data_IF_807112451982
#
_entry.id   IF_807112451982
#
_cell.length_a   1.000
_cell.length_b   1.000
_cell.length_c   1.000
_cell.angle_alpha   90.00
_cell.angle_beta   90.00
_cell.angle_gamma   90.00
#
_symmetry.space_group_name_H-M   'P 1'
#
loop_
_entity.id
_entity.type
_entity.pdbx_description
1 polymer ?
#
# COMPACT_ATOMS: atom_id res chain seq x y z
N UNK A 1 -0.88 -26.45 -18.91
CA UNK A 1 0.48 -26.50 -18.44
C UNK A 1 1.53 -25.10 -18.68
N UNK A 2 0.92 -24.43 -19.80
CA UNK A 2 1.83 -22.98 -20.16
C UNK A 2 0.94 -22.22 -19.60
N UNK A 3 -0.02 -22.17 -18.89
CA UNK A 3 -0.97 -21.28 -17.97
C UNK A 3 -0.86 -21.23 -16.42
N UNK A 4 -0.34 -22.30 -16.13
CA UNK A 4 0.70 -22.34 -14.62
C UNK A 4 2.03 -21.56 -14.64
N UNK A 5 2.78 -21.92 -15.75
CA UNK A 5 3.79 -20.84 -15.72
C UNK A 5 3.99 -19.34 -15.95
N UNK A 6 2.71 -18.84 -16.21
CA UNK A 6 2.75 -17.75 -16.23
C UNK A 6 1.93 -16.81 -15.16
N UNK A 7 2.18 -17.66 -14.02
CA UNK A 7 1.54 -17.07 -12.46
C UNK A 7 2.72 -17.23 -11.89
N UNK A 8 3.45 -18.04 -12.03
CA UNK A 8 4.84 -18.13 -11.07
C UNK A 8 5.91 -16.78 -11.31
N UNK A 9 5.94 -16.40 -12.59
CA UNK A 9 6.83 -15.58 -12.50
C UNK A 9 5.81 -13.62 -12.73
N UNK A 10 6.35 -12.86 -12.42
CA UNK A 10 5.43 -11.38 -12.14
C UNK A 10 5.88 -11.14 -13.72
N UNK A 11 5.20 -10.53 -14.56
CA UNK A 11 4.67 -10.39 -16.06
C UNK A 11 5.71 -9.14 -15.86
N UNK A 12 6.66 -8.36 -17.43
CA UNK A 12 7.51 -7.87 -17.57
C UNK A 12 6.97 -6.29 -18.06
N UNK A 13 5.45 -6.57 -17.70
CA UNK A 13 4.87 -4.98 -17.90
C UNK A 13 4.70 -4.72 -16.30
N UNK A 14 4.13 -5.32 -15.39
CA UNK A 14 4.41 -5.45 -13.51
C UNK A 14 5.52 -4.88 -13.31
N UNK A 15 6.75 -5.34 -14.05
CA UNK A 15 8.03 -4.99 -13.04
C UNK A 15 8.23 -3.45 -13.57
N UNK A 16 7.71 -3.17 -14.62
CA UNK A 16 8.15 -2.20 -15.08
C UNK A 16 7.30 -0.94 -14.63
N UNK A 17 6.09 -0.96 -14.35
CA UNK A 17 5.74 -0.36 -13.71
C UNK A 17 6.06 -0.36 -12.34
N UNK A 18 6.20 -1.23 -11.48
CA UNK A 18 7.17 -1.11 -10.10
C UNK A 18 8.01 -0.30 -10.04
N UNK A 19 9.33 -0.01 -11.07
CA UNK A 19 10.44 0.66 -11.78
C UNK A 19 9.96 2.06 -11.80
N UNK A 20 8.84 2.70 -12.52
CA UNK A 20 8.53 3.53 -13.22
C UNK A 20 7.63 4.06 -11.52
N UNK A 21 7.15 3.33 -10.80
CA UNK A 21 6.31 3.96 -9.66
C UNK A 21 7.89 4.46 -8.31
N UNK A 22 9.17 3.64 -8.83
CA UNK A 22 9.72 3.88 -7.85
C UNK A 22 11.10 5.21 -8.42
N UNK A 23 10.87 5.88 -9.81
CA UNK A 23 11.35 6.63 -10.02
C UNK A 23 11.87 8.25 -9.39
N UNK A 24 12.74 8.15 -8.96
CA UNK A 24 13.31 9.44 -8.08
C UNK A 24 12.58 10.40 -8.52
N UNK A 25 11.91 11.37 -7.85
CA UNK A 25 11.57 13.11 -8.34
C UNK A 25 12.64 13.59 -7.87
N UNK A 26 13.37 13.52 -8.74
CA UNK A 26 14.60 15.17 -9.45
C UNK A 26 14.87 15.37 -10.77
N UNK A 27 15.22 16.66 -10.41
CA UNK A 27 15.30 17.33 -11.71
C UNK A 27 14.63 18.45 -12.14
N UNK A 28 14.54 19.34 -12.98
CA UNK A 28 13.95 20.68 -13.37
C UNK A 28 12.07 20.72 -12.90
N UNK A 29 11.88 21.59 -12.56
CA UNK A 29 10.19 21.75 -12.24
C UNK A 29 9.34 20.90 -13.39
N UNK A 30 9.97 20.65 -14.63
CA UNK A 30 8.95 20.25 -15.51
C UNK A 30 9.24 18.73 -15.87
N UNK A 31 10.38 18.53 -15.49
CA UNK A 31 10.58 16.85 -14.81
C UNK A 31 10.11 16.15 -13.86
N UNK A 32 10.30 16.98 -13.53
CA UNK A 32 9.12 16.35 -11.80
C UNK A 32 7.85 16.56 -12.43
N UNK A 33 7.15 17.34 -12.61
CA UNK A 33 6.39 17.89 -12.89
C UNK A 33 5.58 16.01 -14.02
N UNK A 34 6.46 15.64 -14.96
CA UNK A 34 6.51 14.82 -15.79
C UNK A 34 6.53 13.55 -15.15
N UNK A 35 7.34 13.26 -14.20
CA UNK A 35 7.43 12.18 -13.54
C UNK A 35 6.42 11.94 -12.50
N UNK A 36 5.64 12.69 -11.79
CA UNK A 36 4.79 12.54 -10.84
C UNK A 36 3.18 12.41 -12.10
N UNK A 37 3.04 13.20 -12.76
CA UNK A 37 1.88 12.75 -13.81
C UNK A 37 2.29 11.60 -14.39
N UNK A 38 3.43 10.96 -14.38
CA UNK A 38 3.59 9.23 -15.48
C UNK A 38 2.97 8.63 -14.33
N UNK A 39 3.06 8.64 -13.12
CA UNK A 39 2.65 8.00 -11.69
C UNK A 39 1.60 7.90 -11.64
N UNK A 40 0.48 8.76 -11.35
CA UNK A 40 -0.58 8.96 -11.49
C UNK A 40 -1.29 8.53 -12.46
N UNK A 41 -0.63 8.25 -13.92
CA UNK A 41 -1.31 7.48 -14.73
C UNK A 41 -1.60 6.06 -14.12
N UNK A 42 -0.08 5.86 -13.73
CA UNK A 42 -0.12 4.35 -13.64
C UNK A 42 -0.80 3.90 -12.39
N UNK A 43 -0.80 4.55 -11.05
CA UNK A 43 -1.89 4.15 -10.19
C UNK A 43 -3.41 4.39 -10.84
N UNK A 44 -3.60 4.79 -12.03
CA UNK A 44 -5.57 4.72 -12.07
C UNK A 44 -5.34 4.02 -12.72
N UNK A 45 -4.33 3.57 -13.61
CA UNK A 45 -4.49 2.03 -14.24
C UNK A 45 -4.50 0.89 -13.49
N UNK A 46 -4.02 0.90 -12.19
CA UNK A 46 -4.09 -0.17 -11.51
C UNK A 46 -5.15 -0.16 -10.72
N UNK A 47 -5.56 1.14 -10.51
CA UNK A 47 -6.96 0.87 -9.67
C UNK A 47 -8.14 0.54 -10.70
N UNK A 48 -8.31 1.05 -11.72
CA UNK A 48 -9.38 0.50 -12.75
C UNK A 48 -8.99 -1.11 -12.81
N UNK A 49 -7.76 -1.77 -13.08
CA UNK A 49 -7.69 -3.10 -13.17
C UNK A 49 -7.94 -3.90 -12.08
N UNK A 50 -8.24 -3.47 -10.68
CA UNK A 50 -7.97 -4.03 -9.70
C UNK A 50 -9.29 -3.50 -8.78
N UNK A 51 -10.31 -2.82 -9.29
CA UNK A 51 -11.33 -2.50 -8.01
C UNK A 51 -12.68 -3.09 -7.82
N UNK A 52 -12.99 -3.95 -9.25
CA UNK A 52 -13.85 -4.63 -9.16
C UNK A 52 -13.61 -6.11 -9.37
N UNK A 53 -12.06 -6.40 -9.47
CA UNK A 53 -11.15 -7.73 -9.43
C UNK A 53 -11.08 -8.31 -7.98
N UNK A 54 -11.71 -9.63 -8.06
CA UNK A 54 -11.40 -10.22 -6.22
C UNK A 54 -10.66 -11.21 -6.53
N UNK A 55 -9.90 -11.20 -7.61
CA UNK A 55 -8.85 -12.77 -8.12
C UNK A 55 -7.65 -12.67 -6.56
N UNK A 56 -7.64 -12.75 -6.05
CA UNK A 56 -6.46 -13.09 -5.47
C UNK A 56 -4.90 -13.42 -5.87
N UNK A 57 -5.15 -14.61 -7.24
CA UNK A 57 -3.86 -14.71 -7.76
C UNK A 57 -3.24 -13.69 -8.28
N UNK A 58 -4.06 -12.59 -9.54
CA UNK A 58 -4.39 -11.72 -9.46
C UNK A 58 -3.63 -10.53 -8.93
N UNK A 59 -3.68 -10.23 -7.82
CA UNK A 59 -3.37 -9.44 -6.66
C UNK A 59 -2.18 -9.95 -6.71
N UNK A 60 -1.51 -11.06 -5.99
CA UNK A 60 -0.35 -11.50 -6.01
C UNK A 60 0.35 -11.21 -7.04
N UNK A 61 0.17 -10.72 -8.62
CA UNK A 61 1.10 -10.94 -8.95
C UNK A 61 1.55 -9.55 -8.80
N UNK A 62 0.94 -8.00 -8.91
CA UNK A 62 1.65 -7.02 -8.12
C UNK A 62 2.27 -6.93 -6.77
N UNK A 63 2.28 -8.37 -6.26
CA UNK A 63 3.41 -8.10 -5.25
C UNK A 63 4.72 -8.90 -5.19
N UNK A 64 4.66 -9.79 -6.20
CA UNK A 64 5.74 -10.55 -6.89
C UNK A 64 6.37 -9.49 -7.58
N UNK A 65 5.61 -8.79 -8.66
CA UNK A 65 6.02 -7.79 -9.28
C UNK A 65 6.93 -6.58 -8.49
N UNK A 66 6.94 -6.26 -7.34
CA UNK A 66 7.17 -5.16 -6.39
C UNK A 66 6.74 -4.02 -6.27
N UNK A 67 5.36 -3.93 -7.31
CA UNK A 67 4.30 -2.91 -6.94
C UNK A 67 3.71 -2.11 -6.06
N UNK A 68 3.93 -3.42 -4.65
CA UNK A 68 3.50 -3.35 -3.62
C UNK A 68 4.31 -2.60 -2.93
N UNK A 69 6.06 -3.22 -2.97
CA UNK A 69 6.65 -2.14 -2.54
C UNK A 69 7.08 -1.10 -2.78
N UNK A 70 7.01 -0.69 -4.15
CA UNK A 70 7.37 0.27 -4.38
C UNK A 70 6.51 1.74 -4.05
N UNK A 71 4.33 1.56 -3.75
CA UNK A 71 3.97 1.81 -2.74
C UNK A 71 4.26 2.38 -1.73
N UNK A 72 4.75 1.09 -1.13
CA UNK A 72 4.88 1.18 0.70
C UNK A 72 6.58 2.26 0.50
N UNK A 73 7.33 2.09 -0.16
CA UNK A 73 8.58 3.13 -0.17
C UNK A 73 8.16 4.50 -0.65
N UNK A 74 6.83 4.96 -1.32
CA UNK A 74 6.00 6.24 -1.90
C UNK A 74 5.96 6.83 -0.46
N UNK A 75 4.83 6.34 0.58
CA UNK A 75 4.75 6.53 1.82
C UNK A 75 4.84 6.48 3.19
N UNK A 76 6.48 5.75 2.54
CA UNK A 76 7.41 5.64 3.45
C UNK A 76 8.14 7.16 3.39
N UNK A 77 8.78 7.75 2.17
CA UNK A 77 9.61 8.62 1.78
C UNK A 77 9.41 9.71 0.92
N UNK A 78 8.06 10.10 0.54
CA UNK A 78 7.65 11.46 -0.30
C UNK A 78 7.35 11.99 0.58
N UNK A 79 7.61 13.83 0.44
CA UNK A 79 6.78 14.52 1.01
C UNK A 79 5.58 14.44 1.45
N UNK A 80 4.57 14.66 2.48
CA UNK A 80 3.45 14.65 2.30
C UNK A 80 2.16 15.65 1.90
N UNK A 81 2.94 16.28 0.93
CA UNK A 81 2.06 17.40 0.03
C UNK A 81 2.10 16.38 -1.60
N UNK A 82 3.14 15.23 -1.73
CA UNK A 82 3.73 14.21 -3.18
C UNK A 82 2.22 13.25 -3.05
N UNK A 83 2.18 12.95 -1.55
CA UNK A 83 0.74 12.03 -1.77
C UNK A 83 -0.28 12.24 -2.12
N UNK A 84 -1.07 11.49 -2.77
CA UNK A 84 -2.34 11.64 -2.99
C UNK A 84 -3.66 11.00 -2.89
N UNK A 85 -4.46 11.00 -3.10
CA UNK A 85 -5.60 9.88 -3.03
C UNK A 85 -5.54 9.06 -4.37
N UNK A 86 -4.58 9.40 -5.29
CA UNK A 86 -4.37 7.80 -6.07
C UNK A 86 -3.71 6.71 -5.54
N UNK A 87 -2.46 7.17 -4.58
CA UNK A 87 -1.72 6.70 -3.82
C UNK A 87 -2.54 5.56 -3.01
N UNK A 88 -3.48 6.18 -2.06
CA UNK A 88 -4.50 5.37 -0.80
C UNK A 88 -5.30 4.54 -1.62
N UNK A 89 -5.73 5.00 -2.89
CA UNK A 89 -6.71 4.09 -3.67
C UNK A 89 -6.14 3.10 -4.50
N UNK A 90 -5.33 3.27 -4.72
CA UNK A 90 -4.29 2.39 -5.35
C UNK A 90 -3.92 0.90 -4.72
N UNK A 91 -2.82 1.94 -3.46
CA UNK A 91 -2.93 0.88 -2.02
C UNK A 91 -4.16 0.03 -1.29
N UNK A 92 -5.10 0.34 -1.53
CA UNK A 92 -6.59 0.15 -0.47
C UNK A 92 -7.22 -0.97 -1.90
N UNK A 93 -7.38 -0.62 -3.41
CA UNK A 93 -7.44 -1.54 -4.10
C UNK A 93 -6.64 -3.11 -4.34
N UNK A 94 -5.34 -3.12 -4.19
CA UNK A 94 -4.35 -3.89 -4.29
C UNK A 94 -5.07 -4.74 -2.87
N UNK A 95 -4.98 -4.18 -1.73
CA UNK A 95 -5.50 -4.24 -0.21
C UNK A 95 -6.53 -5.03 0.25
N UNK A 96 -6.68 -6.27 -1.00
CA UNK A 96 -8.32 -6.93 -0.99
C UNK A 96 -8.49 -7.70 0.38
N UNK A 97 -9.68 -7.14 0.83
CA UNK A 97 -9.89 -7.71 2.21
C UNK A 97 -9.63 -9.77 2.97
N UNK A 98 -8.97 -9.78 2.68
CA UNK A 98 -7.92 -11.49 2.43
C UNK A 98 -6.69 -11.69 3.05
N UNK A 99 -7.36 -12.59 3.84
CA UNK A 99 -5.69 -13.19 4.90
C UNK A 99 -4.69 -13.14 4.14
N UNK A 100 -4.90 -13.54 3.11
CA UNK A 100 -3.42 -14.00 2.22
C UNK A 100 -2.97 -12.74 2.04
N UNK A 101 -3.52 -12.02 1.12
CA UNK A 101 -3.33 -10.73 0.55
C UNK A 101 -2.75 -9.86 1.67
N UNK A 102 -3.71 -9.44 2.94
CA UNK A 102 -2.86 -9.24 3.75
C UNK A 102 -1.47 -9.22 5.10
N UNK A 103 -1.65 -10.63 4.80
CA UNK A 103 -0.39 -11.21 5.22
C UNK A 103 0.79 -10.96 4.71
N UNK A 104 0.96 -11.25 3.47
CA UNK A 104 1.87 -10.62 2.38
C UNK A 104 2.27 -8.53 2.59
N UNK A 105 0.86 -7.94 2.57
CA UNK A 105 1.10 -6.96 2.81
C UNK A 105 2.07 -6.45 4.17
N UNK A 106 1.75 -7.11 5.54
CA UNK A 106 2.31 -6.92 6.58
C UNK A 106 3.74 -7.11 6.57
N UNK A 107 4.02 -8.10 5.80
CA UNK A 107 5.57 -8.72 5.62
C UNK A 107 6.18 -7.56 4.90
N UNK A 108 5.71 -6.90 3.93
CA UNK A 108 6.29 -5.79 3.68
C UNK A 108 6.79 -4.52 4.66
N UNK A 109 6.05 -4.86 5.49
CA UNK A 109 6.35 -3.16 6.90
C UNK A 109 5.84 -2.27 6.38
N UNK A 110 4.57 -2.35 6.42
CA UNK A 110 3.69 -0.99 5.54
C UNK A 110 3.83 0.12 6.71
N UNK A 111 3.40 -0.29 7.69
CA UNK A 111 2.78 0.41 9.44
C UNK A 111 4.07 1.96 9.54
N UNK A 112 5.21 1.83 9.58
CA UNK A 112 5.78 3.25 9.45
C UNK A 112 4.99 4.54 8.46
N UNK A 113 4.70 3.85 7.13
CA UNK A 113 4.83 4.74 5.93
C UNK A 113 3.14 5.34 6.69
N UNK A 114 1.87 4.36 7.05
CA UNK A 114 0.79 4.48 7.23
C UNK A 114 0.75 5.31 8.66
N UNK A 115 1.71 4.95 9.50
CA UNK A 115 0.90 6.30 10.63
C UNK A 115 1.45 7.30 10.61
N UNK A 116 2.65 7.39 9.72
CA UNK A 116 3.18 8.76 9.20
C UNK A 116 1.89 9.31 7.92
N UNK A 117 1.07 9.18 7.59
CA UNK A 117 -0.37 9.51 6.99
C UNK A 117 -1.18 9.96 7.68
N UNK A 118 -1.23 9.61 8.86
CA UNK A 118 -2.21 10.11 9.85
C UNK A 118 -1.93 11.82 10.15
N UNK A 119 -0.67 12.16 9.60
CA UNK A 119 -0.51 13.30 9.60
C UNK A 119 -0.58 14.56 8.50
N UNK A 120 -1.15 13.79 7.75
CA UNK A 120 -1.71 14.44 6.60
C UNK A 120 -2.40 15.66 6.62
N UNK A 121 -2.97 16.65 6.16
CA UNK A 121 -4.21 18.36 6.28
C UNK A 121 -5.10 17.59 5.59
N UNK A 122 -5.03 16.89 4.67
CA UNK A 122 -6.09 16.24 3.67
C UNK A 122 -6.95 14.99 4.08
N UNK A 123 -7.89 15.91 4.65
CA UNK A 123 -9.11 14.32 5.81
C UNK A 123 -9.02 13.32 4.83
N UNK A 124 -9.27 13.30 3.27
CA UNK A 124 -9.62 12.14 2.61
C UNK A 124 -8.58 11.00 2.88
N UNK A 125 -7.17 11.40 2.21
CA UNK A 125 -5.66 11.00 2.58
C UNK A 125 -6.07 10.06 4.05
N UNK A 126 -6.07 10.90 5.17
CA UNK A 126 -5.95 10.48 6.65
C UNK A 126 -6.97 9.69 6.82
N UNK A 127 -8.16 9.38 6.05
CA UNK A 127 -9.56 8.58 6.32
C UNK A 127 -8.92 7.24 5.58
N UNK A 128 -8.51 7.29 4.50
CA UNK A 128 -7.99 6.34 3.77
C UNK A 128 -6.80 5.21 4.41
N UNK A 129 -5.94 6.55 5.10
CA UNK A 129 -4.60 5.62 6.25
C UNK A 129 -5.18 5.03 7.30
N UNK A 130 -6.35 5.37 7.99
CA UNK A 130 -7.31 4.86 8.94
C UNK A 130 -7.91 3.37 8.53
N UNK A 131 -8.01 3.76 7.39
CA UNK A 131 -9.69 2.59 6.86
C UNK A 131 -8.45 1.23 6.55
N UNK A 132 -7.09 1.60 5.74
CA UNK A 132 -6.63 0.85 5.49
C UNK A 132 -5.70 0.17 7.03
N UNK A 133 -5.26 0.75 8.01
CA UNK A 133 -5.32 0.54 9.17
C UNK A 133 -6.15 -0.65 9.74
N UNK A 134 -7.16 -0.25 9.67
CA UNK A 134 -8.37 -1.23 9.97
C UNK A 134 -8.99 -2.38 9.31
N UNK A 135 -8.53 -2.11 7.70
CA UNK A 135 -8.32 -3.98 6.95
C UNK A 135 -7.38 -4.73 7.70
N UNK A 136 -6.51 -4.14 8.25
CA UNK A 136 -5.17 -4.86 8.48
C UNK A 136 -5.34 -5.44 9.53
N UNK A 137 -5.78 -4.48 10.91
CA UNK A 137 -6.07 -4.91 12.63
C UNK A 137 -7.05 -6.29 12.39
N UNK A 138 -8.06 -5.89 11.71
CA UNK A 138 -9.67 -6.78 11.53
C UNK A 138 -8.62 -8.26 11.53
N UNK A 139 -7.41 -8.75 10.46
CA UNK A 139 -7.46 -9.71 10.35
C UNK A 139 -6.05 -9.93 11.32
N UNK A 140 -5.70 -9.15 11.83
CA UNK A 140 -4.57 -9.59 13.01
C UNK A 140 -5.20 -9.93 14.35
N UNK A 141 -6.90 -9.32 14.42
CA UNK A 141 -7.66 -10.43 15.86
C UNK A 141 -8.42 -11.21 15.97
N UNK A 142 -7.50 -12.10 16.79
CA UNK A 142 -8.65 -13.63 16.72
C UNK A 142 -9.79 -13.14 18.26
N UNK A 143 -10.66 -13.26 17.69
CA UNK A 143 -11.19 -13.23 18.57
C UNK A 143 -11.92 -14.17 19.79
N UNK A 144 -10.84 -15.09 19.49
CA UNK A 144 -11.11 -16.60 21.03
C UNK A 144 -9.95 -16.03 21.64
N UNK A 145 -9.23 -14.80 21.52
CA UNK A 145 -8.24 -14.36 22.53
C UNK A 145 -8.12 -13.00 22.90
N UNK A 146 -9.61 -12.49 23.15
CA UNK A 146 -9.60 -11.42 23.56
C UNK A 146 -8.75 -10.25 24.56
N UNK A 147 -7.99 -11.28 25.36
CA UNK A 147 -7.14 -10.59 26.51
C UNK A 147 -5.80 -10.32 25.66
N UNK A 148 -5.60 -11.33 24.09
CA UNK A 148 -4.44 -10.96 24.17
C UNK A 148 -4.30 -9.80 22.77
N UNK A 149 -3.21 -9.13 23.04
CA UNK A 149 -2.89 -7.83 21.69
C UNK A 149 -3.35 -8.76 20.39
N UNK A 150 -3.54 -7.45 19.34
CA UNK A 150 -3.63 -7.78 18.18
C UNK A 150 -2.08 -8.51 17.36
N UNK A 151 -2.19 -9.16 16.51
CA UNK A 151 -0.92 -9.80 15.93
C UNK A 151 0.02 -9.05 15.46
N UNK A 152 -0.26 -7.47 15.37
CA UNK A 152 0.22 -6.56 14.98
C UNK A 152 0.43 -5.43 15.51
N UNK A 153 0.40 -5.64 16.80
CA UNK A 153 0.39 -4.71 17.99
C UNK A 153 1.65 -4.01 17.90
N UNK A 154 2.91 -5.07 18.12
CA UNK A 154 4.45 -4.64 18.11
C UNK A 154 4.61 -3.72 17.45
N UNK A 155 4.38 -4.66 16.09
CA UNK A 155 4.86 -3.55 14.46
C UNK A 155 4.56 -2.39 14.28
N UNK A 156 3.19 -2.09 14.98
CA UNK A 156 2.66 -0.51 15.11
C UNK A 156 3.29 0.04 16.51
N UNK A 157 3.76 -0.71 17.31
CA UNK A 157 4.39 0.29 18.54
C UNK A 157 5.62 0.21 18.32
N UNK A 158 6.24 -0.24 17.59
CA UNK A 158 7.79 -0.19 17.24
C UNK A 158 8.25 1.27 15.92
N UNK A 159 7.26 1.80 15.46
CA UNK A 159 6.61 2.85 14.54
C UNK A 159 6.42 3.97 15.55
N UNK A 160 6.08 3.94 17.06
CA UNK A 160 5.41 4.85 17.25
C UNK A 160 3.50 4.89 17.31
N UNK A 161 3.74 4.04 16.61
CA UNK A 161 1.86 4.17 15.78
C UNK A 161 0.98 4.00 17.07
N UNK A 162 1.17 3.52 18.36
CA UNK A 162 -0.11 2.93 19.21
C UNK A 162 -0.26 3.93 20.14
N UNK A 163 0.72 4.97 20.19
CA UNK A 163 0.70 6.54 20.96
C UNK A 163 -0.31 7.75 19.75
N UNK A 164 0.35 7.37 18.86
CA UNK A 164 0.29 8.73 17.21
C UNK A 164 -1.36 8.36 17.37
N UNK A 165 -2.15 6.98 17.35
CA UNK A 165 -3.75 6.91 17.44
C UNK A 165 -4.00 6.87 18.29
N UNK A 166 -3.62 6.90 19.83
CA UNK A 166 -4.56 7.20 20.97
C UNK A 166 -4.53 8.66 21.09
N UNK A 167 -3.27 9.74 20.38
CA UNK A 167 -3.41 11.18 20.81
C UNK A 167 -4.70 11.57 19.41
N UNK A 168 -5.22 11.29 17.98
CA UNK A 168 -6.15 11.38 17.39
C UNK A 168 -7.26 10.84 17.77
N UNK A 169 -7.06 9.73 18.68
CA UNK A 169 -8.73 9.12 19.59
C UNK A 169 -9.78 9.98 19.98
#
# INVERSE_FOLDING_TARGET
>A
VQRIEELEHPSTELQNIAQELNQPIVGSEDEVQQILNKQENILKSIIDATSDNKDVEFRKRYFKAGVVDSLIYIINTYQLDKITLNHMECIRSLLLPNKEIIQLFVEKNPFPGIIRLLDQTEQEIKNYAYAILSIILMFGFDESKINNPCSYFDAIQACGGIDKIMELS
#
